data_IF_728407485342
#
_entry.id   IF_728407485342
#
_cell.length_a   1.000
_cell.length_b   1.000
_cell.length_c   1.000
_cell.angle_alpha   90.00
_cell.angle_beta   90.00
_cell.angle_gamma   90.00
#
_symmetry.space_group_name_H-M   'P 1'
#
loop_
_entity.id
_entity.type
_entity.pdbx_description
1 polymer ?
#
# COMPACT_ATOMS: atom_id res chain seq x y z
N UNK A 1 -27.20 -10.94 -15.15
CA UNK A 1 -26.41 -10.74 -15.95
C UNK A 1 -25.17 -11.84 -15.51
N UNK A 2 -24.83 -12.04 -16.23
CA UNK A 2 -23.63 -13.52 -15.51
C UNK A 2 -22.05 -12.38 -16.17
N UNK A 3 -22.25 -11.29 -17.13
CA UNK A 3 -20.77 -10.90 -17.38
C UNK A 3 -20.55 -9.76 -16.07
N UNK A 4 -21.54 -9.13 -15.38
CA UNK A 4 -20.89 -8.25 -14.09
C UNK A 4 -20.37 -9.39 -13.40
N UNK A 5 -21.10 -10.94 -12.79
CA UNK A 5 -20.73 -11.61 -11.33
C UNK A 5 -19.30 -12.30 -12.19
N UNK A 6 -18.86 -12.44 -13.55
CA UNK A 6 -17.88 -13.11 -14.11
C UNK A 6 -16.53 -12.08 -13.88
N UNK A 7 -17.11 -10.73 -13.90
CA UNK A 7 -15.51 -9.96 -13.99
C UNK A 7 -15.42 -9.33 -12.63
N UNK A 8 -16.25 -9.43 -11.40
CA UNK A 8 -16.31 -9.33 -10.38
C UNK A 8 -15.29 -10.42 -9.59
N UNK A 9 -15.39 -11.47 -10.44
CA UNK A 9 -14.67 -12.85 -10.23
C UNK A 9 -13.33 -12.50 -10.34
N UNK A 10 -13.66 -12.65 -11.40
CA UNK A 10 -11.96 -11.93 -12.73
C UNK A 10 -11.36 -11.28 -11.96
N UNK A 11 -11.73 -9.92 -10.94
CA UNK A 11 -10.49 -8.86 -10.69
C UNK A 11 -10.57 -9.42 -8.90
N UNK A 12 -11.44 -10.35 -8.53
CA UNK A 12 -10.68 -10.91 -7.45
C UNK A 12 -9.77 -11.88 -7.37
N UNK A 13 -10.00 -12.64 -8.38
CA UNK A 13 -8.78 -13.76 -8.99
C UNK A 13 -7.35 -13.07 -9.29
N UNK A 14 -7.98 -12.03 -10.21
CA UNK A 14 -6.76 -11.43 -10.72
C UNK A 14 -5.79 -10.75 -9.38
N UNK A 15 -6.40 -10.26 -8.45
CA UNK A 15 -5.53 -10.09 -7.45
C UNK A 15 -4.47 -10.71 -6.15
N UNK A 16 -5.27 -12.31 -6.54
CA UNK A 16 -4.46 -13.41 -5.66
C UNK A 16 -3.16 -13.45 -5.77
N UNK A 17 -1.67 -13.24 -5.25
CA UNK A 17 -0.68 -13.88 -5.44
C UNK A 17 0.62 -12.65 -4.68
N UNK A 18 1.73 -12.26 -5.50
CA UNK A 18 2.82 -11.80 -5.33
C UNK A 18 2.83 -10.66 -5.76
N UNK A 19 3.22 -9.32 -5.82
CA UNK A 19 3.39 -8.28 -6.16
C UNK A 19 4.29 -7.46 -5.86
N UNK A 20 5.22 -7.23 -6.69
CA UNK A 20 6.45 -5.94 -6.72
C UNK A 20 6.02 -4.54 -6.40
N UNK A 21 6.39 -4.03 -5.52
CA UNK A 21 6.31 -2.29 -5.62
C UNK A 21 7.08 -1.66 -6.87
N UNK A 22 6.73 -1.26 -7.63
CA UNK A 22 6.81 0.16 -8.67
C UNK A 22 7.05 0.97 -8.04
N UNK A 23 6.40 1.64 -7.69
CA UNK A 23 6.36 3.15 -7.52
C UNK A 23 5.74 3.64 -5.95
N UNK A 24 6.17 4.93 -5.14
CA UNK A 24 4.98 5.16 -4.10
C UNK A 24 5.33 6.78 -4.06
N UNK A 25 3.93 7.18 -4.32
CA UNK A 25 3.88 8.73 -4.13
C UNK A 25 2.81 9.45 -3.58
N UNK A 26 3.05 9.77 -2.84
CA UNK A 26 2.35 11.02 -2.14
C UNK A 26 1.52 12.49 -2.79
N UNK A 27 0.35 12.33 -3.13
CA UNK A 27 -0.75 13.74 -3.67
C UNK A 27 -0.77 14.33 -2.76
N UNK A 28 -0.77 15.80 -2.42
CA UNK A 28 -0.60 16.41 -1.21
C UNK A 28 -2.48 17.73 -1.64
N UNK A 29 -2.93 16.69 -0.91
CA UNK A 29 -4.43 17.61 -1.50
C UNK A 29 -4.73 18.72 -1.29
N UNK A 30 -4.49 19.88 -1.16
CA UNK A 30 -3.97 21.41 -0.85
C UNK A 30 -3.38 21.95 -2.25
N UNK A 31 -2.37 21.09 -2.47
CA UNK A 31 -1.31 21.72 -3.39
C UNK A 31 -1.45 21.26 -5.10
N UNK A 32 -1.96 19.72 -4.64
CA UNK A 32 -1.75 18.66 -6.37
C UNK A 32 -0.36 18.22 -6.36
N UNK A 33 0.42 18.50 -5.35
CA UNK A 33 1.60 18.06 -6.17
C UNK A 33 1.73 16.80 -5.43
N UNK A 34 2.79 16.17 -6.60
CA UNK A 34 2.84 14.79 -6.09
C UNK A 34 4.70 14.76 -6.04
N UNK A 35 5.18 13.57 -4.86
CA UNK A 35 6.22 13.71 -4.43
C UNK A 35 6.63 12.04 -4.54
N UNK A 36 8.05 11.23 -5.22
CA UNK A 36 8.09 9.87 -4.85
C UNK A 36 8.53 9.96 -3.18
N UNK A 37 8.04 9.16 -2.18
CA UNK A 37 8.12 9.08 -0.93
C UNK A 37 9.15 8.41 0.07
N UNK A 38 9.36 7.44 -1.15
CA UNK A 38 10.24 6.11 -0.51
C UNK A 38 11.41 6.38 -1.62
N UNK A 39 11.58 7.22 -2.58
CA UNK A 39 12.65 7.63 -3.61
C UNK A 39 11.85 6.83 -4.74
N UNK A 40 13.07 6.91 -5.98
CA UNK A 40 12.81 6.31 -6.92
C UNK A 40 12.50 5.13 -7.64
N UNK A 41 13.45 4.03 -6.53
CA UNK A 41 13.48 2.80 -6.59
C UNK A 41 13.08 2.54 -5.27
N UNK A 42 11.95 2.42 -4.53
CA UNK A 42 11.84 1.59 -3.29
C UNK A 42 11.39 0.07 -3.85
N UNK A 43 11.71 -0.71 -2.64
CA UNK A 43 11.67 -1.85 -2.76
C UNK A 43 10.45 -2.50 -1.62
N UNK A 44 9.24 -3.39 -2.12
CA UNK A 44 8.13 -3.60 -1.33
C UNK A 44 7.86 -5.06 -2.32
N UNK A 45 6.82 -5.70 -1.38
CA UNK A 45 6.47 -6.52 -1.79
C UNK A 45 4.42 -6.54 -1.31
N UNK A 46 3.76 -7.03 -1.57
CA UNK A 46 2.67 -7.43 -1.36
C UNK A 46 1.93 -8.27 -1.53
N UNK A 47 2.20 -9.27 -0.97
CA UNK A 47 0.89 -10.64 -1.10
C UNK A 47 -0.26 -11.19 -0.69
N UNK A 48 -1.10 -11.05 -1.41
CA UNK A 48 -2.70 -11.26 -1.42
C UNK A 48 -3.15 -12.81 -1.36
N UNK A 49 -3.64 -13.49 -0.38
CA UNK A 49 -3.47 -15.06 -0.28
C UNK A 49 -5.31 -15.31 -0.62
N UNK A 50 -5.66 -16.16 -1.60
CA UNK A 50 -6.97 -16.70 -1.64
C UNK A 50 -7.94 -16.73 -0.36
N UNK A 51 -7.15 -17.18 0.67
CA UNK A 51 -7.94 -17.25 2.24
C UNK A 51 -8.35 -15.93 2.61
N UNK A 52 -7.92 -14.81 2.18
CA UNK A 52 -8.19 -13.70 2.18
C UNK A 52 -7.13 -12.72 3.31
N UNK A 53 -5.88 -13.28 2.88
CA UNK A 53 -4.52 -12.75 4.23
C UNK A 53 -4.07 -12.06 3.29
N UNK A 54 -3.96 -10.45 3.90
CA UNK A 54 -2.76 -9.92 3.02
C UNK A 54 -1.71 -9.23 3.83
N UNK A 55 -0.43 -9.42 3.00
CA UNK A 55 0.67 -8.85 3.74
C UNK A 55 1.45 -7.92 3.08
N UNK A 56 1.94 -6.84 3.55
CA UNK A 56 2.33 -6.12 2.52
C UNK A 56 4.09 -5.60 3.37
N UNK A 57 5.30 -4.94 2.95
CA UNK A 57 6.06 -4.61 3.41
C UNK A 57 6.80 -3.96 2.05
N UNK A 58 7.38 -3.04 2.41
CA UNK A 58 7.62 -1.61 1.76
C UNK A 58 8.66 -0.71 2.77
N UNK A 59 10.08 -0.42 1.58
CA UNK A 59 11.19 0.43 2.06
C UNK A 59 11.65 1.13 1.48
N UNK A 60 11.55 2.56 1.75
CA UNK A 60 12.31 3.18 1.11
C UNK A 60 13.96 3.07 0.65
N UNK A 61 14.43 4.10 -0.90
CA UNK A 61 15.63 3.91 -1.56
C UNK A 61 16.70 4.40 -0.66
N UNK A 62 17.90 3.57 -0.20
CA UNK A 62 19.33 4.39 0.22
C UNK A 62 19.00 4.23 1.67
N UNK A 63 18.71 3.10 2.21
CA UNK A 63 18.64 2.89 3.76
C UNK A 63 19.85 2.99 4.34
N UNK A 64 20.28 3.31 5.60
CA UNK A 64 21.70 3.09 5.83
C UNK A 64 21.10 1.93 7.02
N UNK A 65 22.09 1.13 7.35
CA UNK A 65 22.01 0.29 8.61
C UNK A 65 22.53 1.51 10.10
N UNK A 66 21.19 1.42 10.70
CA UNK A 66 21.07 2.03 12.06
C UNK A 66 21.78 1.67 13.20
N UNK A 67 22.82 2.94 13.38
CA UNK A 67 23.82 2.75 14.87
C UNK A 67 23.38 3.63 15.86
N UNK A 68 22.41 4.56 15.60
CA UNK A 68 22.25 5.50 16.66
C UNK A 68 20.45 5.94 16.72
N UNK A 69 20.34 6.56 17.71
CA UNK A 69 18.63 6.63 18.23
C UNK A 69 18.19 7.41 17.08
N UNK A 70 18.83 7.99 15.97
CA UNK A 70 18.47 9.29 15.03
C UNK A 70 18.36 8.25 13.94
N UNK A 71 19.00 7.36 13.50
CA UNK A 71 18.72 6.47 12.49
C UNK A 71 17.73 5.51 12.84
N UNK A 72 17.89 4.80 13.74
CA UNK A 72 16.16 3.82 13.93
C UNK A 72 15.43 5.13 13.93
N UNK A 73 15.19 5.90 14.40
CA UNK A 73 13.75 6.99 13.60
C UNK A 73 13.65 6.97 12.10
N UNK A 74 14.68 7.17 11.64
CA UNK A 74 14.44 7.34 10.29
C UNK A 74 14.52 6.15 9.73
N UNK A 75 14.90 5.13 10.15
CA UNK A 75 14.46 3.61 9.54
C UNK A 75 13.04 3.37 9.80
N UNK A 76 12.09 3.65 11.20
CA UNK A 76 10.84 3.43 11.17
C UNK A 76 10.17 4.19 10.27
N UNK A 77 10.70 5.89 9.63
CA UNK A 77 9.59 6.36 8.59
C UNK A 77 9.96 6.36 7.59
N UNK A 78 10.95 5.51 7.44
CA UNK A 78 11.28 4.60 5.82
C UNK A 78 10.68 3.59 5.64
N UNK A 79 9.79 2.74 6.44
CA UNK A 79 9.00 1.23 6.27
C UNK A 79 7.54 1.79 6.58
N UNK A 80 6.87 1.06 5.59
CA UNK A 80 5.50 0.42 6.00
C UNK A 80 5.61 -1.05 5.93
N UNK A 81 4.92 -1.43 7.03
CA UNK A 81 4.89 -3.09 7.15
C UNK A 81 3.58 -3.41 7.89
N UNK A 82 2.41 -4.05 7.41
CA UNK A 82 1.16 -4.65 8.24
C UNK A 82 0.77 -5.44 7.40
N UNK A 83 -0.55 -6.31 7.98
CA UNK A 83 -1.12 -7.09 7.44
C UNK A 83 -2.55 -7.63 8.41
N UNK A 84 -2.77 -8.50 7.80
CA UNK A 84 -4.57 -8.46 8.00
C UNK A 84 -5.84 -9.03 7.50
N UNK A 85 -6.82 -9.46 7.28
CA UNK A 85 -7.83 -9.90 6.75
C UNK A 85 -7.80 -9.07 5.57
N UNK A 86 -8.19 -9.57 4.47
CA UNK A 86 -8.61 -8.23 3.20
C UNK A 86 -10.06 -9.05 2.93
N UNK A 87 -11.00 -7.94 2.16
CA UNK A 87 -12.45 -8.38 1.04
C UNK A 87 -11.88 -7.19 -0.15
N UNK A 88 -12.34 -7.64 -1.10
CA UNK A 88 -12.43 -6.81 -2.42
C UNK A 88 -13.86 -5.98 -2.61
N UNK A 89 -14.20 -5.32 -2.77
CA UNK A 89 -15.59 -4.59 -2.81
C UNK A 89 -15.85 -3.62 -3.38
N UNK A 90 -16.98 -3.12 -4.80
CA UNK A 90 -16.66 -2.17 -5.25
C UNK A 90 -15.39 -0.97 -5.62
N UNK A 91 -14.35 -1.99 -6.34
CA UNK A 91 -13.29 -1.75 -6.68
C UNK A 91 -12.21 -1.40 -5.45
N UNK A 92 -12.52 -1.57 -4.38
CA UNK A 92 -11.96 -1.18 -3.00
C UNK A 92 -11.20 -2.47 -2.33
N UNK A 93 -10.14 -2.18 -1.84
CA UNK A 93 -9.64 -3.54 -1.28
C UNK A 93 -9.63 -2.51 0.24
N UNK A 94 -9.96 -3.75 0.98
CA UNK A 94 -10.28 -3.35 2.62
C UNK A 94 -9.72 -3.91 3.10
N UNK A 95 -8.57 -3.64 4.44
CA UNK A 95 -7.91 -4.44 4.80
C UNK A 95 -7.80 -4.27 6.21
N UNK A 96 -8.25 -5.19 7.26
CA UNK A 96 -8.75 -5.16 8.80
C UNK A 96 -7.06 -5.37 9.33
N UNK A 97 -6.32 -4.47 9.85
CA UNK A 97 -5.41 -4.92 10.38
C UNK A 97 -4.92 -5.64 11.74
N UNK A 98 -4.72 -6.30 12.05
CA UNK A 98 -3.97 -7.12 12.85
C UNK A 98 -2.52 -6.62 13.57
N UNK A 99 -1.97 -6.44 12.41
CA UNK A 99 -0.44 -6.70 12.62
C UNK A 99 0.57 -5.93 11.81
N UNK A 100 0.92 -4.54 12.44
CA UNK A 100 1.59 -3.16 11.92
C UNK A 100 2.99 -2.60 12.53
N UNK A 101 3.70 -2.23 11.74
CA UNK A 101 5.21 -1.63 12.23
C UNK A 101 4.66 -0.50 13.30
N UNK A 102 3.54 -0.02 12.51
CA UNK A 102 3.47 1.38 13.78
C UNK A 102 1.59 1.17 14.65
N UNK A 103 2.11 0.39 15.76
CA UNK A 103 0.67 0.19 16.14
C UNK A 103 -0.47 0.68 16.22
N UNK A 104 -0.81 2.32 15.93
CA UNK A 104 -1.44 3.02 15.60
C UNK A 104 -2.33 2.55 14.39
N UNK A 105 -2.00 1.75 13.56
CA UNK A 105 -2.69 1.02 12.56
C UNK A 105 -3.35 -0.49 13.20
N UNK A 106 -3.06 -1.23 13.99
CA UNK A 106 -3.60 -1.84 14.64
C UNK A 106 -5.08 -1.64 15.21
N UNK A 107 -5.89 -2.98 14.36
CA UNK A 107 -7.59 -2.53 14.86
C UNK A 107 -8.09 -1.35 13.90
N UNK A 108 -7.60 -1.02 13.05
CA UNK A 108 -7.87 -0.17 12.10
C UNK A 108 -8.64 -1.04 10.58
N UNK A 109 -9.63 -0.11 9.67
CA UNK A 109 -9.40 -0.37 8.41
C UNK A 109 -8.89 0.43 7.58
N UNK A 110 -7.89 0.01 6.82
CA UNK A 110 -7.46 0.50 5.17
C UNK A 110 -7.94 0.19 4.28
N UNK A 111 -8.35 1.46 3.80
CA UNK A 111 -9.52 1.29 2.55
C UNK A 111 -8.58 1.52 1.38
N UNK A 112 -8.28 0.97 0.01
CA UNK A 112 -7.44 1.65 -0.92
C UNK A 112 -8.57 1.26 -2.59
N UNK A 113 -8.20 2.20 -3.07
CA UNK A 113 -9.09 2.47 -4.09
C UNK A 113 -8.17 1.24 -5.19
N UNK A 114 -8.98 0.38 -6.17
CA UNK A 114 -8.14 0.06 -7.27
C UNK A 114 -7.97 0.04 -8.53
N UNK A 115 -7.19 0.35 -8.88
CA UNK A 115 -7.10 0.99 -10.60
C UNK A 115 -6.06 -0.12 -11.59
N UNK A 116 -6.34 -0.49 -12.54
CA UNK A 116 -5.47 -1.35 -13.32
C UNK A 116 -4.99 -0.59 -13.94
N UNK A 117 -3.58 -0.48 -14.07
CA UNK A 117 -2.59 0.59 -15.89
C UNK A 117 -1.92 -0.41 -16.64
N UNK A 118 -2.74 -0.78 -17.29
CA UNK A 118 -2.08 -2.15 -18.24
C UNK A 118 -2.28 -3.45 -17.50
N UNK A 119 -0.97 -4.33 -16.99
CA UNK A 119 -1.08 -5.46 -16.45
C UNK A 119 -0.33 -4.94 -14.59
N UNK A 120 -0.01 -3.59 -14.78
CA UNK A 120 0.01 -3.05 -13.12
C UNK A 120 -1.16 -2.99 -12.26
N UNK A 121 -0.93 -2.70 -11.32
CA UNK A 121 -1.98 -2.45 -10.29
C UNK A 121 -1.49 -1.30 -9.72
N UNK A 122 -2.66 -0.57 -9.61
CA UNK A 122 -2.49 0.67 -8.22
C UNK A 122 -3.53 0.31 -7.51
N UNK A 123 -2.65 0.98 -6.09
CA UNK A 123 -3.58 1.10 -4.84
C UNK A 123 -3.51 2.48 -4.42
N UNK A 124 -4.54 3.39 -4.08
CA UNK A 124 -4.60 4.41 -3.97
C UNK A 124 -5.42 4.79 -2.69
N UNK A 125 -4.75 5.17 -1.64
CA UNK A 125 -5.44 5.62 -0.12
C UNK A 125 -6.29 6.59 -0.35
N UNK A 126 -7.26 6.52 0.92
CA UNK A 126 -8.13 7.77 1.06
C UNK A 126 -6.92 8.44 1.33
N UNK A 127 -7.85 10.17 1.18
CA UNK A 127 -7.04 11.63 1.84
C UNK A 127 -7.34 11.29 3.22
N UNK A 128 -6.18 11.50 4.45
CA UNK A 128 -5.52 11.19 5.54
C UNK A 128 -4.24 11.96 5.90
N UNK A 129 -3.99 12.16 6.78
CA UNK A 129 -3.04 12.73 7.27
C UNK A 129 -1.83 11.81 7.30
N UNK A 130 -0.95 12.38 7.21
CA UNK A 130 0.39 11.58 6.75
C UNK A 130 0.73 11.06 7.83
N UNK A 131 1.41 9.68 7.80
CA UNK A 131 1.82 8.51 9.32
C UNK A 131 3.12 9.41 9.79
N UNK A 132 3.69 9.88 8.52
CA UNK A 132 4.99 10.75 9.06
C UNK A 132 4.83 12.15 8.87
N UNK A 133 4.01 13.44 8.63
CA UNK A 133 4.04 14.45 8.54
C UNK A 133 2.55 14.71 8.80
N UNK A 134 1.86 14.67 10.16
CA UNK A 134 0.57 14.84 10.71
C UNK A 134 0.02 16.06 9.72
N UNK A 135 0.68 16.96 9.44
CA UNK A 135 -0.05 18.38 9.72
C UNK A 135 -0.31 17.97 8.04
N UNK A 136 0.09 17.42 6.90
CA UNK A 136 0.03 17.09 5.91
C UNK A 136 -1.40 16.16 5.67
N UNK A 137 -2.19 16.42 4.79
CA UNK A 137 -3.23 15.85 4.25
C UNK A 137 -2.75 15.27 2.72
N UNK A 138 -2.83 14.00 2.73
CA UNK A 138 -2.34 13.16 1.78
C UNK A 138 -3.08 11.71 1.08
N UNK A 139 -2.59 11.53 -0.03
CA UNK A 139 -3.48 10.18 0.00
C UNK A 139 -1.99 9.36 -0.99
N UNK A 140 -1.53 7.96 -0.64
CA UNK A 140 -0.74 7.55 -1.09
C UNK A 140 -1.07 6.73 -2.53
N UNK A 141 -0.30 6.81 -3.76
CA UNK A 141 -0.79 5.88 -4.98
C UNK A 141 0.51 5.46 -5.28
N UNK A 142 0.22 3.67 -4.78
CA UNK A 142 1.45 2.59 -4.59
C UNK A 142 1.29 2.11 -6.41
N UNK A 143 2.09 1.82 -6.87
CA UNK A 143 2.40 0.65 -8.27
C UNK A 143 2.78 -0.81 -8.27
N UNK A 144 2.17 -1.44 -8.37
CA UNK A 144 2.57 -2.85 -8.70
C UNK A 144 2.73 -3.72 -9.50
N UNK A 145 3.98 -4.33 -9.91
CA UNK A 145 3.86 -5.19 -10.75
C UNK A 145 3.92 -6.68 -10.65
N UNK A 146 3.35 -7.56 -11.19
CA UNK A 146 3.21 -9.05 -10.70
C UNK A 146 4.65 -9.80 -10.72
N UNK A 147 4.97 -10.18 -9.20
CA UNK A 147 6.28 -10.96 -9.15
C UNK A 147 5.81 -12.38 -9.56
N UNK A 148 6.63 -12.76 -10.67
CA UNK A 148 6.28 -14.22 -10.82
C UNK A 148 5.38 -15.17 -9.77
#
# INVERSE_FOLDING_TARGET
>A
MSGQNEHLQTSASSFVGVWRLVSFDYEDQVTGNRELRFGTMPKGRLILLENGLMTVILTAEGRLIPKTNEDRVEAFNTLIAYSGMYTIQDAQLNINVDISWNEAWVGTLQIRSICFVGSRLQLISAWAASPFEPDRIVRGILEWEREV
#
